data_IF_160401950619
#
_entry.id   IF_160401950619
#
_cell.length_a   1.000
_cell.length_b   1.000
_cell.length_c   1.000
_cell.angle_alpha   90.00
_cell.angle_beta   90.00
_cell.angle_gamma   90.00
#
_symmetry.space_group_name_H-M   'P 1'
#
loop_
_entity.id
_entity.type
_entity.pdbx_description
1 polymer ?
#
# COMPACT_ATOMS: atom_id res chain seq x y z
N UNK A 1 15.38 27.07 -11.85
CA UNK A 1 16.04 26.05 -11.30
C UNK A 1 15.50 25.81 -10.20
N UNK A 2 15.91 27.20 -9.17
CA UNK A 2 14.98 26.94 -7.36
C UNK A 2 13.56 26.74 -7.00
N UNK A 3 12.26 27.52 -8.30
CA UNK A 3 11.26 26.64 -8.05
C UNK A 3 10.72 25.01 -8.48
N UNK A 4 11.94 24.36 -9.46
CA UNK A 4 11.58 23.05 -9.62
C UNK A 4 12.52 21.92 -8.75
N UNK A 5 13.47 22.78 -7.51
CA UNK A 5 13.72 21.84 -6.77
C UNK A 5 12.62 21.85 -5.77
N UNK A 6 11.91 23.28 -5.32
CA UNK A 6 11.47 23.52 -4.30
C UNK A 6 9.74 22.45 -4.21
N UNK A 7 9.49 22.49 -5.38
CA UNK A 7 8.10 21.63 -6.27
C UNK A 7 8.80 20.16 -5.75
N UNK A 8 9.63 19.40 -6.01
CA UNK A 8 9.89 18.18 -6.12
C UNK A 8 10.42 17.59 -4.58
N UNK A 9 10.89 18.76 -4.15
CA UNK A 9 11.16 18.86 -2.40
C UNK A 9 9.77 18.50 -1.65
N UNK A 10 8.45 19.76 -2.05
CA UNK A 10 7.26 19.01 -1.50
C UNK A 10 6.59 18.64 -1.76
N UNK A 11 6.72 17.46 -2.96
CA UNK A 11 6.06 16.35 -3.71
C UNK A 11 6.91 15.59 -2.86
N UNK A 12 8.37 15.00 -2.50
CA UNK A 12 8.77 14.30 -1.54
C UNK A 12 8.15 13.92 -0.06
N UNK A 13 7.71 15.22 0.65
CA UNK A 13 7.41 15.32 1.58
C UNK A 13 5.69 14.37 1.81
N UNK A 14 5.13 14.84 0.84
CA UNK A 14 3.84 14.29 0.81
C UNK A 14 3.56 13.05 0.41
N UNK A 15 4.76 12.56 -0.20
CA UNK A 15 4.67 10.87 -0.03
C UNK A 15 5.21 10.12 1.21
N UNK A 16 5.94 11.07 2.10
CA UNK A 16 6.31 10.70 3.13
C UNK A 16 5.39 10.26 4.28
N UNK A 17 4.34 11.48 4.38
CA UNK A 17 3.40 11.75 5.25
C UNK A 17 2.61 10.77 5.14
N UNK A 18 1.99 10.04 4.14
CA UNK A 18 1.32 9.12 3.87
C UNK A 18 2.13 7.40 3.20
N UNK A 19 3.12 7.38 4.14
CA UNK A 19 3.83 6.01 3.34
C UNK A 19 2.69 4.98 3.89
N UNK A 20 2.35 3.76 3.53
CA UNK A 20 1.73 2.80 3.90
C UNK A 20 2.25 2.00 5.26
N UNK A 21 3.49 2.10 5.09
CA UNK A 21 4.82 1.40 6.36
C UNK A 21 4.15 2.14 7.62
N UNK A 22 4.29 3.39 7.54
CA UNK A 22 3.83 4.31 8.64
C UNK A 22 2.37 4.00 9.45
N UNK A 23 1.38 3.25 8.59
CA UNK A 23 0.08 3.15 9.78
C UNK A 23 0.14 1.77 9.97
N UNK A 24 -0.18 2.38 11.36
CA UNK A 24 -0.54 0.90 12.08
C UNK A 24 -1.47 -0.42 11.62
N UNK A 25 -2.48 0.46 11.21
CA UNK A 25 -3.31 -0.68 10.47
C UNK A 25 -2.93 -1.76 9.19
N UNK A 26 -1.62 -1.01 8.66
CA UNK A 26 -1.03 -2.17 7.66
C UNK A 26 0.30 -2.89 7.68
N UNK A 27 0.13 -2.80 9.70
CA UNK A 27 1.04 -3.59 10.30
C UNK A 27 0.98 -5.30 10.80
N UNK A 28 0.50 -6.22 10.12
CA UNK A 28 -0.20 -7.46 10.36
C UNK A 28 0.64 -8.23 11.25
N UNK A 29 2.27 -8.03 10.96
CA UNK A 29 3.02 -9.23 11.72
C UNK A 29 3.47 -8.43 12.69
N UNK A 30 3.70 -7.21 12.59
CA UNK A 30 4.51 -6.29 14.12
C UNK A 30 3.00 -6.18 14.62
N UNK A 31 1.99 -5.57 14.57
CA UNK A 31 0.88 -5.62 15.44
C UNK A 31 0.38 -7.00 15.86
N UNK A 32 0.93 -8.31 15.07
CA UNK A 32 0.62 -9.67 15.92
C UNK A 32 1.65 -9.56 17.08
N UNK A 33 2.99 -9.15 16.79
CA UNK A 33 4.59 -9.40 17.93
C UNK A 33 4.20 -8.56 18.73
N UNK A 34 3.87 -7.39 18.84
CA UNK A 34 2.89 -6.17 19.91
C UNK A 34 2.11 -7.20 20.72
N UNK A 35 1.06 -7.21 20.47
CA UNK A 35 0.36 -8.01 21.00
C UNK A 35 0.90 -9.72 21.90
N UNK A 36 1.49 -10.29 21.38
CA UNK A 36 2.31 -10.90 22.50
C UNK A 36 3.54 -10.93 23.26
N UNK A 37 4.14 -9.68 22.46
CA UNK A 37 4.85 -9.50 23.83
C UNK A 37 5.06 -8.38 24.29
N UNK A 38 4.56 -8.21 25.42
CA UNK A 38 4.08 -7.35 26.36
C UNK A 38 5.24 -7.08 27.23
N UNK A 39 6.52 -6.47 27.32
CA UNK A 39 7.16 -7.02 28.74
C UNK A 39 6.77 -5.85 29.77
N UNK A 40 5.85 -5.75 30.44
CA UNK A 40 5.46 -4.97 31.65
C UNK A 40 6.03 -4.15 32.63
N UNK A 41 7.56 -4.51 32.50
CA UNK A 41 8.85 -4.08 33.00
C UNK A 41 9.91 -3.64 32.08
N UNK A 42 10.70 -2.85 32.39
CA UNK A 42 11.93 -2.00 32.13
C UNK A 42 13.32 -2.89 31.86
N UNK A 43 13.34 -3.70 33.07
CA UNK A 43 14.40 -4.52 32.55
C UNK A 43 14.27 -5.68 32.07
N UNK A 44 12.45 -6.11 31.91
CA UNK A 44 12.37 -7.31 30.65
C UNK A 44 12.41 -6.41 29.41
N UNK A 45 12.06 -5.68 29.32
CA UNK A 45 12.39 -4.61 27.96
C UNK A 45 13.72 -4.97 27.64
N UNK A 46 14.80 -4.57 28.26
CA UNK A 46 16.24 -4.31 27.96
C UNK A 46 16.40 -6.07 27.84
N UNK A 47 16.37 -6.98 28.23
CA UNK A 47 16.89 -8.27 28.29
C UNK A 47 15.99 -8.96 27.04
N UNK A 48 15.17 -8.73 26.35
CA UNK A 48 13.98 -8.77 25.67
C UNK A 48 14.61 -8.15 24.20
N UNK A 49 15.20 -6.72 23.95
CA UNK A 49 15.89 -6.13 23.26
C UNK A 49 16.86 -6.62 22.27
N UNK A 50 17.59 -7.18 22.40
CA UNK A 50 18.62 -8.03 21.64
C UNK A 50 18.27 -9.11 20.73
N UNK A 51 16.74 -9.46 20.79
CA UNK A 51 16.21 -10.56 20.34
C UNK A 51 15.08 -9.67 19.43
N UNK A 52 14.34 -9.07 19.93
CA UNK A 52 13.02 -8.65 19.11
C UNK A 52 13.40 -7.10 18.56
N UNK A 53 14.86 -6.58 18.97
CA UNK A 53 14.83 -5.43 17.95
C UNK A 53 14.92 -5.89 16.29
N UNK A 54 16.14 -7.03 16.29
CA UNK A 54 15.86 -7.85 14.91
C UNK A 54 14.71 -8.34 14.57
N UNK A 55 14.13 -9.10 15.06
CA UNK A 55 12.57 -9.73 14.84
C UNK A 55 11.68 -8.78 14.30
N UNK A 56 11.52 -7.32 15.05
CA UNK A 56 10.37 -6.19 14.85
C UNK A 56 10.93 -5.89 13.52
N UNK A 57 12.60 -5.24 13.60
CA UNK A 57 12.40 -4.77 12.09
C UNK A 57 12.20 -5.93 10.55
N UNK A 58 12.88 -7.54 11.16
CA UNK A 58 12.24 -7.80 9.98
C UNK A 58 10.44 -8.06 9.85
N UNK A 59 9.77 -8.27 10.74
CA UNK A 59 8.40 -7.81 10.80
C UNK A 59 8.08 -6.71 10.07
N UNK A 60 8.87 -5.93 9.89
CA UNK A 60 8.30 -4.53 9.55
C UNK A 60 8.71 -4.48 8.39
N UNK A 61 9.99 -5.01 8.06
CA UNK A 61 10.03 -5.18 6.50
C UNK A 61 9.12 -6.43 5.85
N UNK A 62 8.51 -7.28 6.35
CA UNK A 62 7.35 -8.05 5.76
C UNK A 62 6.20 -7.75 5.64
N UNK A 63 5.65 -6.99 6.24
CA UNK A 63 4.92 -5.82 6.13
C UNK A 63 4.94 -4.83 5.45
N UNK A 64 5.80 -4.18 5.39
CA UNK A 64 6.00 -3.46 4.03
C UNK A 64 5.97 -3.76 2.76
N UNK A 65 6.65 -4.89 2.29
CA UNK A 65 7.12 -5.22 1.18
C UNK A 65 6.43 -6.68 1.01
N UNK A 66 5.10 -7.57 1.50
CA UNK A 66 4.89 -8.55 1.55
C UNK A 66 3.43 -8.65 1.66
N UNK A 67 3.32 -8.56 3.06
CA UNK A 67 1.92 -8.45 3.59
C UNK A 67 0.84 -7.31 3.17
N UNK A 68 1.27 -5.97 3.11
CA UNK A 68 0.31 -4.92 2.69
C UNK A 68 0.16 -5.10 1.53
N UNK A 69 1.25 -5.03 0.39
CA UNK A 69 0.79 -5.35 -0.81
C UNK A 69 -0.08 -6.33 -1.11
N UNK A 70 0.42 -7.62 -0.10
CA UNK A 70 -0.48 -8.76 -1.15
C UNK A 70 -2.09 -8.43 -0.47
N UNK A 71 -2.09 -7.42 0.56
CA UNK A 71 -3.34 -7.28 1.20
C UNK A 71 -4.42 -6.53 0.50
N UNK A 72 -3.84 -5.80 -0.58
CA UNK A 72 -4.24 -4.38 -1.06
C UNK A 72 -4.45 -5.17 -2.61
N UNK A 73 -4.62 -5.71 -2.81
CA UNK A 73 -4.71 -6.93 -4.67
C UNK A 73 -6.26 -6.89 -4.73
N UNK A 74 -7.35 -7.34 -3.91
CA UNK A 74 -8.50 -7.28 -3.28
C UNK A 74 -9.36 -5.91 -4.17
N UNK A 75 -8.76 -5.14 -3.33
CA UNK A 75 -9.19 -3.64 -3.33
C UNK A 75 -9.07 -3.25 -4.56
N UNK A 76 -7.57 -3.43 -5.40
CA UNK A 76 -7.64 -2.78 -6.36
C UNK A 76 -7.73 -3.32 -7.67
N UNK A 77 -8.30 -4.95 -7.48
CA UNK A 77 -9.11 -5.98 -8.42
C UNK A 77 -10.38 -4.88 -8.66
N UNK A 78 -10.74 -4.51 -7.31
CA UNK A 78 -12.37 -4.27 -7.54
C UNK A 78 -12.74 -2.74 -7.96
N UNK A 79 -11.23 -1.77 -7.68
CA UNK A 79 -11.75 -0.27 -8.01
C UNK A 79 -11.52 -0.19 -10.11
N UNK A 80 -10.14 -1.79 -10.27
CA UNK A 80 -10.18 -1.51 -11.52
C UNK A 80 -11.70 -1.71 -12.13
N UNK A 81 -12.41 -3.17 -11.75
CA UNK A 81 -13.50 -3.38 -12.37
C UNK A 81 -14.74 -2.52 -11.90
N UNK A 82 -14.65 -1.07 -11.15
CA UNK A 82 -15.22 -0.42 -10.68
C UNK A 82 -15.14 0.83 -11.82
N UNK A 83 -14.14 0.81 -12.46
CA UNK A 83 -13.60 1.81 -13.21
C UNK A 83 -13.63 1.99 -14.37
N UNK A 84 -13.55 0.61 -14.76
CA UNK A 84 -13.37 0.31 -16.07
C UNK A 84 -14.40 -0.54 -16.64
N UNK A 85 -15.10 -1.91 -16.15
CA UNK A 85 -16.13 -2.18 -16.41
C UNK A 85 -17.43 -2.30 -15.74
N UNK A 86 -17.59 -1.70 -14.54
CA UNK A 86 -18.85 -1.55 -13.76
C UNK A 86 -19.66 -0.36 -14.38
N UNK A 87 -21.02 -0.43 -14.64
CA UNK A 87 -21.82 0.41 -14.94
C UNK A 87 -21.33 1.36 -16.67
N UNK A 88 -21.16 0.68 -17.63
CA UNK A 88 -20.79 1.18 -18.89
C UNK A 88 -21.40 2.42 -19.63
N UNK A 89 -21.16 3.36 -19.90
CA UNK A 89 -21.17 4.43 -20.45
C UNK A 89 -21.91 4.36 -21.88
N UNK A 90 -22.80 4.66 -22.30
CA UNK A 90 -23.40 4.18 -24.02
C UNK A 90 -23.96 2.86 -24.03
N UNK A 91 -24.74 2.67 -25.66
CA UNK A 91 -25.25 1.57 -26.12
C UNK A 91 -23.98 0.63 -25.99
N UNK A 92 -24.97 -0.74 -26.94
CA UNK A 92 -23.98 -1.66 -26.68
C UNK A 92 -22.93 -1.60 -28.22
N UNK A 93 -23.16 -0.99 -28.98
CA UNK A 93 -22.23 -0.95 -30.25
C UNK A 93 -21.19 0.00 -30.09
N UNK A 94 -21.26 0.88 -29.18
CA UNK A 94 -20.02 1.79 -28.64
C UNK A 94 -19.53 0.92 -27.79
N UNK A 95 -20.10 -0.27 -26.48
CA UNK A 95 -18.88 -1.05 -25.82
C UNK A 95 -18.48 -2.05 -26.50
N UNK A 96 -18.65 -2.50 -27.90
CA UNK A 96 -18.08 -3.27 -28.79
C UNK A 96 -16.85 -2.68 -29.33
N UNK A 97 -17.04 -1.29 -29.63
CA UNK A 97 -15.55 -0.44 -30.29
C UNK A 97 -14.63 -0.38 -28.98
N UNK A 98 -15.19 -0.01 -28.07
CA UNK A 98 -14.23 0.02 -27.08
C UNK A 98 -13.98 -0.38 -25.81
N UNK A 99 -14.22 -1.96 -26.09
CA UNK A 99 -13.78 -3.12 -25.75
C UNK A 99 -12.99 -3.50 -25.48
N UNK A 100 -11.55 -3.07 -26.68
CA UNK A 100 -10.46 -3.54 -26.94
C UNK A 100 -9.31 -2.29 -26.25
N UNK A 101 -9.83 -1.41 -26.29
CA UNK A 101 -9.35 -0.08 -25.59
C UNK A 101 -9.18 -0.47 -23.90
N UNK A 102 -10.38 -1.18 -23.47
CA UNK A 102 -10.76 -1.37 -22.01
C UNK A 102 -10.25 -2.36 -21.31
N UNK A 103 -9.84 -3.57 -22.32
CA UNK A 103 -8.94 -4.76 -22.31
C UNK A 103 -7.39 -3.98 -21.91
N UNK A 104 -6.82 -3.37 -23.04
CA UNK A 104 -5.98 -2.88 -22.99
C UNK A 104 -5.21 -2.14 -21.99
N UNK A 105 -6.47 -1.16 -21.28
CA UNK A 105 -5.94 -0.67 -20.09
C UNK A 105 -6.19 -1.19 -19.24
N UNK A 106 -6.67 -1.62 -18.49
CA UNK A 106 -7.35 -2.45 -17.32
C UNK A 106 -6.01 -3.14 -16.47
N UNK A 107 -4.94 -4.09 -16.96
CA UNK A 107 -3.70 -3.92 -15.95
C UNK A 107 -2.83 -3.14 -16.13
N UNK A 108 -2.84 -1.81 -16.83
CA UNK A 108 -2.45 -0.52 -16.16
C UNK A 108 -3.01 0.51 -15.41
N UNK A 109 -4.32 0.23 -15.49
CA UNK A 109 -4.76 1.07 -14.16
C UNK A 109 -4.69 -0.07 -13.20
N UNK A 110 -5.02 -1.23 -13.16
CA UNK A 110 -4.60 -2.23 -11.83
C UNK A 110 -3.24 -2.26 -11.11
N UNK A 111 -2.57 -1.89 -12.10
CA UNK A 111 -0.89 -1.53 -11.79
C UNK A 111 -0.58 -0.43 -11.10
N UNK A 112 -1.06 0.78 -11.16
CA UNK A 112 -1.30 2.15 -11.28
C UNK A 112 -2.01 1.85 -9.95
N UNK A 113 -3.18 1.67 -9.33
CA UNK A 113 -4.04 1.35 -8.32
C UNK A 113 -3.38 0.82 -7.31
N UNK A 114 -2.99 -0.53 -7.89
CA UNK A 114 -1.80 -1.52 -7.19
C UNK A 114 -0.65 -1.17 -6.33
N UNK A 115 0.45 -0.07 -7.16
CA UNK A 115 1.25 0.26 -6.67
C UNK A 115 1.30 1.75 -5.69
N UNK A 116 0.00 2.31 -6.24
CA UNK A 116 -0.61 3.22 -5.11
C UNK A 116 -0.84 2.85 -3.97
N UNK A 117 -2.06 1.92 -3.29
CA UNK A 117 -2.12 1.44 -2.33
C UNK A 117 -1.20 0.79 -1.43
N UNK A 118 -0.07 0.29 -2.36
CA UNK A 118 1.04 -0.59 -1.77
C UNK A 118 1.94 0.56 -1.04
N UNK A 119 2.02 1.55 -1.71
CA UNK A 119 3.34 2.44 -1.40
C UNK A 119 2.75 3.69 -0.35
N UNK A 120 1.50 4.55 -1.00
CA UNK A 120 0.74 5.63 -0.29
C UNK A 120 -0.55 5.21 -0.25
N UNK A 121 -0.87 5.21 1.18
CA UNK A 121 -2.11 5.04 2.06
C UNK A 121 -3.56 5.55 1.82
N UNK A 122 -3.51 5.07 0.48
CA UNK A 122 -5.14 6.52 -0.06
C UNK A 122 -6.30 5.68 0.02
#
# INVERSE_FOLDING_TARGET
MKVRIFVVLCLSFFILADCAVLQKKNRTITNYLDEKVDPKSAPAQIALAPLFIPVGLVSLVLDAFVVHPISVIPDAVEDTYKVIWKDPSGGVVFQTVVFFPKLAITPIFFLVDFLGRSGIDF
#
